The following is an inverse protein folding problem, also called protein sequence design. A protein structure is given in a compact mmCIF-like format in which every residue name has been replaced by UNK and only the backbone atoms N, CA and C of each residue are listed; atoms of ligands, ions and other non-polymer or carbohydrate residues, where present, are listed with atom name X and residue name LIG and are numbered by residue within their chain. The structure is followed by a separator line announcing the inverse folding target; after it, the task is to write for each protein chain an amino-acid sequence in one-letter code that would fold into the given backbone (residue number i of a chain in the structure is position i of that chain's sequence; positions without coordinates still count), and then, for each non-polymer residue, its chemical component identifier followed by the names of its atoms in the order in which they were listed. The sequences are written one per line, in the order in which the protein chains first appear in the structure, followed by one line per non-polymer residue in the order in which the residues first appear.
data_IF_812542525884
#
_entry.id   IF_812542525884
#
_cell.length_a   1.000
_cell.length_b   1.000
_cell.length_c   1.000
_cell.angle_alpha   90.00
_cell.angle_beta   90.00
_cell.angle_gamma   90.00
#
_symmetry.space_group_name_H-M   'P 1'
#
loop_
_entity.id
_entity.type
_entity.pdbx_description
1 polymer ?
#
# COMPACT_ATOMS: atom_id res chain seq x y z
N UNK A 1 -6.05 18.30 -41.52
CA UNK A 1 -4.83 19.02 -40.89
C UNK A 1 -5.82 18.60 -39.17
N UNK A 2 -5.59 18.25 -38.68
CA UNK A 2 -5.27 18.08 -36.94
C UNK A 2 -5.22 16.38 -36.69
N UNK A 3 -4.65 15.84 -36.04
CA UNK A 3 -4.53 14.90 -35.05
C UNK A 3 -3.08 14.77 -34.72
N UNK A 4 -2.98 15.17 -33.27
CA UNK A 4 -2.06 14.74 -32.56
C UNK A 4 -2.03 14.52 -31.16
N UNK A 5 -2.78 13.27 -30.91
CA UNK A 5 -3.33 13.45 -29.91
C UNK A 5 -1.93 13.43 -28.63
N UNK A 6 -1.76 13.65 -27.15
CA UNK A 6 -0.15 13.89 -26.73
C UNK A 6 0.02 12.74 -26.26
N UNK A 7 1.06 11.82 -26.37
CA UNK A 7 1.46 11.03 -25.53
C UNK A 7 1.05 11.23 -24.33
N UNK A 8 1.22 12.79 -23.60
CA UNK A 8 0.84 12.93 -21.96
C UNK A 8 -0.42 12.60 -21.42
N UNK A 9 -1.59 12.67 -22.38
CA UNK A 9 -3.00 12.04 -21.80
C UNK A 9 -2.50 10.83 -21.22
N UNK A 10 -2.14 9.87 -22.66
CA UNK A 10 -1.81 8.81 -21.98
C UNK A 10 -1.15 7.88 -20.78
N UNK A 11 -0.33 9.01 -20.55
CA UNK A 11 0.72 8.80 -19.30
C UNK A 11 -0.36 9.03 -18.17
N UNK A 12 -0.95 9.96 -18.24
CA UNK A 12 -1.78 10.31 -17.52
C UNK A 12 -2.69 9.24 -16.97
N UNK A 13 -3.27 8.50 -18.21
CA UNK A 13 -4.25 7.41 -17.84
C UNK A 13 -3.60 6.29 -17.25
N UNK A 14 -2.50 6.22 -17.33
CA UNK A 14 -1.40 4.85 -16.63
C UNK A 14 -1.10 4.81 -15.48
N UNK A 15 -1.53 5.32 -15.00
CA UNK A 15 -1.00 6.12 -13.28
C UNK A 15 -2.69 5.05 -12.79
N UNK A 16 -3.10 3.91 -12.97
CA UNK A 16 -4.30 3.79 -12.43
C UNK A 16 -4.15 4.21 -10.74
N UNK A 17 -4.91 4.94 -10.38
CA UNK A 17 -4.42 5.49 -9.33
C UNK A 17 -4.67 4.25 -8.06
N UNK A 18 -3.81 3.79 -7.55
CA UNK A 18 -4.27 2.62 -6.59
C UNK A 18 -4.69 3.16 -5.48
N UNK A 19 -6.39 2.81 -5.50
CA UNK A 19 -7.39 3.54 -4.31
C UNK A 19 -7.32 2.31 -3.46
N UNK A 20 -6.74 1.01 -3.43
CA UNK A 20 -7.96 0.38 -3.06
C UNK A 20 -7.54 -0.01 -1.27
N UNK A 21 -5.87 0.05 -0.88
CA UNK A 21 -5.38 0.36 0.22
C UNK A 21 -5.54 1.60 0.77
N UNK A 22 -5.52 2.88 0.22
CA UNK A 22 -5.47 4.13 0.44
C UNK A 22 -7.11 4.74 0.63
N UNK A 23 -7.71 4.05 0.21
CA UNK A 23 -9.35 5.17 0.06
C UNK A 23 -10.30 3.98 0.84
N UNK A 24 -11.38 4.65 1.65
CA UNK A 24 -12.10 4.51 2.06
C UNK A 24 -13.91 4.52 1.02
N UNK A 25 -14.51 3.47 0.49
CA UNK A 25 -15.30 3.21 -0.22
C UNK A 25 -16.34 2.73 0.14
N UNK A 26 -18.05 2.76 -0.32
CA UNK A 26 -18.89 2.48 0.18
C UNK A 26 -19.75 1.92 -1.23
N UNK A 27 -20.86 0.94 -1.17
CA UNK A 27 -21.54 0.83 -2.19
C UNK A 27 -20.82 0.77 -3.86
N UNK A 28 -19.15 0.01 -3.44
CA UNK A 28 -19.02 -0.12 -4.86
C UNK A 28 -19.29 -1.51 -5.70
N UNK A 29 -19.17 -1.16 -6.64
CA UNK A 29 -19.61 -1.74 -8.03
C UNK A 29 -19.07 -3.14 -7.82
N UNK A 30 -19.61 -4.49 -8.18
CA UNK A 30 -19.27 -5.38 -8.37
C UNK A 30 -18.09 -5.80 -8.99
N UNK A 31 -17.23 -4.99 -9.96
CA UNK A 31 -16.28 -4.95 -10.49
C UNK A 31 -15.51 -4.74 -10.06
N UNK A 32 -15.70 -3.56 -8.47
CA UNK A 32 -14.30 -2.95 -7.92
C UNK A 32 -14.01 -3.65 -6.86
N UNK A 33 -15.25 -4.85 -6.16
CA UNK A 33 -14.94 -5.72 -5.30
C UNK A 33 -14.27 -6.75 -5.74
N UNK A 34 -14.00 -7.01 -7.48
CA UNK A 34 -12.49 -8.09 -7.77
C UNK A 34 -11.39 -7.60 -7.26
N UNK A 35 -10.51 -8.27 -6.69
CA UNK A 35 -8.95 -8.17 -6.44
C UNK A 35 -8.89 -7.45 -7.44
N UNK A 36 -7.96 -6.65 -7.51
CA UNK A 36 -7.15 -5.72 -8.39
C UNK A 36 -5.91 -6.42 -8.78
N UNK A 37 -4.87 -6.65 -9.79
CA UNK A 37 -3.53 -6.63 -9.91
C UNK A 37 -2.24 -6.58 -8.86
N UNK A 38 -1.83 -7.79 -8.31
CA UNK A 38 -1.27 -8.20 -6.93
C UNK A 38 -1.79 -7.82 -6.09
N UNK A 39 -3.40 -7.56 -5.74
CA UNK A 39 -4.26 -7.45 -4.63
C UNK A 39 -4.56 -9.44 -4.61
N UNK A 40 -4.45 -10.18 -3.44
CA UNK A 40 -4.41 -11.44 -2.93
C UNK A 40 -5.39 -11.31 -2.30
N UNK A 41 -6.65 -12.41 -2.00
CA UNK A 41 -7.21 -12.64 -0.83
C UNK A 41 -6.49 -13.67 -0.04
N UNK A 42 -6.74 -13.18 0.89
CA UNK A 42 -6.17 -13.93 2.48
C UNK A 42 -7.31 -14.72 2.93
N UNK A 43 -8.20 -13.85 2.83
CA UNK A 43 -9.22 -14.86 4.11
C UNK A 43 -10.66 -14.15 3.62
N UNK A 44 -11.59 -15.30 3.90
CA UNK A 44 -12.91 -15.16 3.34
C UNK A 44 -13.84 -15.31 5.04
N UNK A 45 -14.20 -14.21 5.75
CA UNK A 45 -15.05 -14.69 6.85
C UNK A 45 -16.47 -14.28 6.59
N UNK A 46 -17.18 -15.55 6.38
CA UNK A 46 -18.93 -15.61 6.67
C UNK A 46 -19.49 -14.82 7.92
N UNK A 47 -20.74 -14.78 7.86
CA UNK A 47 -21.37 -14.66 9.06
C UNK A 47 -21.15 -13.72 9.87
N UNK A 48 -20.36 -12.31 9.07
CA UNK A 48 -20.13 -11.35 9.58
C UNK A 48 -21.25 -10.31 9.34
N UNK A 49 -21.12 -9.48 10.73
CA UNK A 49 -22.86 -8.43 10.32
C UNK A 49 -21.67 -7.27 10.69
N UNK A 50 -22.29 -5.97 10.01
CA UNK A 50 -21.82 -4.94 10.18
C UNK A 50 -22.64 -4.07 10.88
N UNK A 51 -22.38 -4.11 12.43
CA UNK A 51 -23.04 -3.44 13.61
C UNK A 51 -23.43 -2.15 13.44
N UNK A 52 -22.50 -1.37 13.22
CA UNK A 52 -22.81 0.05 13.25
C UNK A 52 -23.29 0.38 11.65
N UNK A 53 -22.80 0.12 10.60
CA UNK A 53 -23.63 0.36 9.63
C UNK A 53 -24.85 -0.42 8.91
N UNK A 54 -24.81 -1.52 9.46
CA UNK A 54 -25.88 -2.37 8.99
C UNK A 54 -26.58 -3.51 9.36
N UNK A 55 -26.92 -2.96 11.22
CA UNK A 55 -27.12 -3.99 12.38
C UNK A 55 -28.53 -4.50 11.79
N UNK A 56 -28.48 -6.19 11.98
CA UNK A 56 -29.40 -6.81 11.37
C UNK A 56 -29.29 -7.46 10.51
N UNK A 57 -27.90 -7.02 9.49
CA UNK A 57 -27.59 -7.94 8.61
C UNK A 57 -26.93 -8.85 8.54
N UNK A 58 -27.30 -10.06 8.15
CA UNK A 58 -25.69 -10.57 7.61
C UNK A 58 -24.99 -10.82 6.51
N UNK A 59 -23.52 -10.51 6.73
CA UNK A 59 -22.73 -10.20 5.46
C UNK A 59 -21.71 -11.43 5.68
N UNK A 60 -20.68 -10.93 4.50
CA UNK A 60 -18.85 -11.36 4.23
C UNK A 60 -18.23 -10.37 4.66
N UNK A 61 -16.87 -10.78 5.61
CA UNK A 61 -15.70 -10.16 5.25
C UNK A 61 -15.47 -10.57 4.55
N UNK A 62 -14.29 -9.70 3.60
CA UNK A 62 -13.37 -10.21 2.85
C UNK A 62 -11.92 -9.64 3.26
N UNK A 63 -11.05 -10.49 3.48
CA UNK A 63 -9.61 -9.62 3.64
C UNK A 63 -8.55 -10.38 2.70
N UNK A 64 -8.13 -9.16 2.31
CA UNK A 64 -7.25 -9.13 1.69
C UNK A 64 -5.90 -8.37 1.85
N UNK A 65 -4.60 -8.60 0.92
CA UNK A 65 -3.63 -7.72 1.56
C UNK A 65 -3.58 -6.37 1.19
N UNK A 66 -4.29 -5.49 0.34
CA UNK A 66 -4.37 -4.19 0.78
C UNK A 66 -5.67 -3.75 1.28
N UNK A 67 -7.03 -4.32 1.74
CA UNK A 67 -7.99 -3.76 1.79
C UNK A 67 -9.06 -4.82 2.87
N UNK A 68 -10.17 -4.21 3.62
CA UNK A 68 -11.00 -5.60 3.78
C UNK A 68 -12.27 -4.92 3.41
N UNK A 69 -13.04 -6.10 3.07
CA UNK A 69 -14.26 -5.63 2.18
C UNK A 69 -15.03 -6.27 2.84
N UNK A 70 -16.50 -5.29 3.14
CA UNK A 70 -17.55 -6.59 3.73
C UNK A 70 -19.04 -5.76 2.90
N UNK A 71 -19.94 -6.97 2.48
CA UNK A 71 -20.74 -6.87 2.17
C UNK A 71 -21.88 -7.60 2.64
N UNK A 72 -23.26 -7.17 1.96
CA UNK A 72 -24.23 -7.68 3.16
C UNK A 72 -24.25 -8.90 2.04
N UNK A 73 -24.97 -10.23 2.82
CA UNK A 73 -24.97 -11.69 2.41
C UNK A 73 -26.61 -11.64 1.36
N UNK A 74 -27.15 -10.97 1.33
CA UNK A 74 -28.81 -10.93 0.91
C UNK A 74 -28.86 -9.68 -0.20
N UNK A 75 -28.15 -8.63 -0.17
CA UNK A 75 -28.09 -7.71 -1.48
C UNK A 75 -26.66 -7.10 -1.12
N UNK A 76 -25.90 -7.37 -2.06
CA UNK A 76 -24.19 -7.40 -2.27
C UNK A 76 -24.03 -6.28 -2.67
N UNK A 77 -25.23 -5.46 -3.00
CA UNK A 77 -25.28 -3.96 -3.56
C UNK A 77 -24.76 -2.88 -2.25
N UNK A 78 -25.04 -3.17 -1.01
CA UNK A 78 -24.82 -2.76 0.13
C UNK A 78 -23.04 -3.85 0.93
N UNK A 79 -22.28 -2.58 0.64
CA UNK A 79 -20.84 -3.23 0.79
C UNK A 79 -20.24 -1.72 0.93
N UNK A 80 -19.40 -1.79 1.25
CA UNK A 80 -17.85 -1.00 2.13
C UNK A 80 -16.62 -1.40 1.77
N UNK A 81 -15.58 -1.08 1.47
CA UNK A 81 -13.95 -0.97 1.27
C UNK A 81 -13.33 -0.41 2.11
N UNK A 82 -12.57 -0.76 2.95
CA UNK A 82 -11.72 -0.05 3.47
C UNK A 82 -10.65 -0.36 3.75
N UNK A 83 -9.27 0.69 3.06
CA UNK A 83 -8.06 0.75 2.34
C UNK A 83 -7.48 -0.15 3.94
N UNK A 84 -5.98 -0.68 4.10
CA UNK A 84 -5.46 -0.91 5.18
C UNK A 84 -4.28 0.64 5.41
N UNK A 85 -3.90 1.55 4.54
CA UNK A 85 -3.43 2.27 4.67
C UNK A 85 -4.13 3.47 5.35
N UNK A 86 -5.58 3.36 5.07
CA UNK A 86 -6.40 4.62 6.08
C UNK A 86 -6.59 4.03 7.55
N UNK A 87 -6.65 2.82 7.82
CA UNK A 87 -6.55 2.26 9.30
C UNK A 87 -5.47 2.96 10.53
N UNK A 88 -6.21 3.77 11.30
CA UNK A 88 -5.43 4.04 12.80
C UNK A 88 -5.29 3.39 13.43
N UNK A 89 -6.42 2.69 13.97
CA UNK A 89 -6.34 1.39 15.05
C UNK A 89 -7.40 0.23 14.97
N UNK A 90 -7.06 -0.73 15.10
CA UNK A 90 -8.11 -1.87 15.54
C UNK A 90 -7.79 -2.34 16.89
N UNK A 91 -9.41 -2.45 17.57
CA UNK A 91 -9.43 -3.10 18.61
C UNK A 91 -10.59 -4.19 18.69
N UNK A 92 -10.53 -4.93 19.89
CA UNK A 92 -11.37 -6.26 20.49
C UNK A 92 -12.45 -5.15 21.03
N UNK A 93 -14.19 -4.69 21.23
CA UNK A 93 -14.65 -4.36 22.24
C UNK A 93 -16.17 -5.11 22.59
N UNK A 94 -16.65 -4.84 23.69
CA UNK A 94 -18.02 -5.47 23.40
C UNK A 94 -19.32 -4.29 22.86
N UNK A 95 -20.23 -4.90 21.85
CA UNK A 95 -20.97 -4.33 21.03
C UNK A 95 -22.42 -5.12 21.41
N UNK A 96 -23.54 -4.47 20.88
CA UNK A 96 -24.66 -5.25 20.98
C UNK A 96 -24.81 -5.32 19.61
N UNK A 97 -25.20 -6.69 19.14
CA UNK A 97 -25.68 -6.88 17.89
C UNK A 97 -26.89 -7.05 18.05
N UNK A 98 -27.84 -6.95 16.76
CA UNK A 98 -29.10 -7.27 17.04
C UNK A 98 -29.62 -8.68 16.46
N UNK A 99 -28.31 -9.72 15.79
CA UNK A 99 -28.36 -10.64 15.35
C UNK A 99 -27.65 -11.66 16.70
N UNK A 100 -26.91 -11.04 17.63
CA UNK A 100 -25.96 -11.93 18.67
C UNK A 100 -26.07 -11.37 19.80
N UNK A 101 -26.78 -10.18 20.22
CA UNK A 101 -26.93 -9.49 21.52
C UNK A 101 -25.59 -9.07 21.87
N UNK A 102 -25.33 -8.91 23.49
CA UNK A 102 -24.10 -8.49 23.85
C UNK A 102 -22.78 -9.64 23.53
N UNK A 103 -21.83 -9.25 23.00
CA UNK A 103 -20.67 -9.55 22.10
C UNK A 103 -19.57 -9.21 22.04
N UNK A 104 -18.42 -9.62 21.70
CA UNK A 104 -17.04 -8.56 21.42
C UNK A 104 -17.31 -9.21 19.84
N UNK A 105 -16.93 -7.66 19.46
CA UNK A 105 -16.27 -6.67 18.47
C UNK A 105 -15.40 -6.58 17.48
N UNK A 106 -15.17 -6.40 16.47
CA UNK A 106 -14.11 -5.61 16.05
C UNK A 106 -14.12 -4.33 15.73
N UNK A 107 -13.46 -3.29 16.49
CA UNK A 107 -13.69 -1.80 16.14
C UNK A 107 -12.38 -1.32 15.27
N UNK A 108 -13.02 -0.60 14.20
CA UNK A 108 -11.92 -0.27 13.04
C UNK A 108 -11.95 0.61 13.11
N UNK A 109 -11.11 1.64 13.32
CA UNK A 109 -10.83 3.20 13.34
C UNK A 109 -10.15 3.49 12.25
N UNK A 110 -10.80 4.43 11.08
CA UNK A 110 -10.17 4.38 10.03
C UNK A 110 -10.32 6.19 9.73
N UNK A 111 -9.25 6.89 8.77
CA UNK A 111 -9.24 8.01 8.56
C UNK A 111 -9.02 7.89 6.56
N UNK A 112 -10.14 8.77 6.04
CA UNK A 112 -9.98 9.04 4.72
C UNK A 112 -9.73 10.33 4.34
N UNK A 113 -10.71 11.05 4.02
CA UNK A 113 -11.08 12.63 4.13
C UNK A 113 -11.78 13.15 5.50
N UNK A 114 -12.51 12.18 6.14
CA UNK A 114 -13.09 12.16 7.08
C UNK A 114 -12.83 10.80 8.35
N UNK A 115 -13.09 11.10 9.50
CA UNK A 115 -13.22 10.06 10.49
C UNK A 115 -13.66 9.08 10.77
N UNK A 116 -13.52 7.29 9.92
CA UNK A 116 -14.93 6.76 9.99
C UNK A 116 -14.25 5.72 11.21
N UNK A 117 -15.76 4.75 11.75
CA UNK A 117 -15.63 3.57 12.87
C UNK A 117 -16.25 2.66 12.23
N UNK A 118 -15.93 1.93 12.23
CA UNK A 118 -16.89 0.41 11.99
C UNK A 118 -16.53 -0.55 12.67
N UNK A 119 -17.76 -1.37 13.01
CA UNK A 119 -17.81 -2.58 13.82
C UNK A 119 -18.43 -3.60 13.64
N UNK A 120 -17.48 -4.64 13.46
CA UNK A 120 -17.83 -6.03 13.12
C UNK A 120 -17.96 -7.32 14.17
N UNK A 121 -18.79 -7.77 13.82
CA UNK A 121 -19.53 -8.72 14.42
C UNK A 121 -19.21 -9.98 14.07
N UNK A 122 -18.67 -11.10 14.63
CA UNK A 122 -18.82 -12.43 14.49
C UNK A 122 -19.63 -13.20 14.95
N UNK A 123 -20.92 -13.65 13.75
CA UNK A 123 -21.99 -14.33 14.12
C UNK A 123 -22.12 -15.61 15.04
N UNK A 124 -20.41 -16.33 14.08
CA UNK A 124 -20.46 -17.52 14.70
C UNK A 124 -19.78 -17.72 16.27
N UNK A 125 -20.39 -18.12 16.99
CA UNK A 125 -19.97 -18.26 18.51
C UNK A 125 -18.72 -19.33 18.75
N UNK A 126 -17.47 -18.39 19.79
CA UNK A 126 -16.43 -18.89 19.87
C UNK A 126 -15.22 -18.96 18.65
N UNK A 127 -15.68 -18.42 17.65
CA UNK A 127 -14.43 -18.68 16.68
C UNK A 127 -13.60 -17.47 16.27
N UNK A 128 -12.68 -17.27 16.88
CA UNK A 128 -11.42 -15.99 17.10
C UNK A 128 -11.27 -15.58 15.67
N UNK A 129 -11.77 -16.65 14.47
CA UNK A 129 -11.25 -16.40 12.66
C UNK A 129 -11.14 -14.78 12.52
N UNK A 130 -12.09 -14.24 12.85
CA UNK A 130 -12.39 -12.82 12.19
C UNK A 130 -10.94 -12.07 12.82
N UNK A 131 -11.01 -12.03 14.07
CA UNK A 131 -9.53 -11.15 14.66
C UNK A 131 -8.34 -11.87 14.68
N UNK A 132 -8.09 -12.62 13.80
CA UNK A 132 -6.94 -13.13 13.90
C UNK A 132 -6.61 -13.20 12.57
N UNK A 133 -7.40 -13.54 11.37
CA UNK A 133 -6.92 -13.00 10.26
C UNK A 133 -6.53 -11.41 10.15
N UNK A 134 -7.88 -10.11 10.68
CA UNK A 134 -7.91 -9.00 10.72
C UNK A 134 -6.18 -8.52 10.63
N UNK A 135 -6.25 -8.37 12.26
CA UNK A 135 -5.28 -8.35 13.30
C UNK A 135 -4.16 -8.85 12.54
N UNK A 136 -3.34 -9.97 12.16
CA UNK A 136 -2.53 -10.62 11.44
C UNK A 136 -2.04 -9.69 9.99
N UNK A 137 -2.97 -9.21 9.01
CA UNK A 137 -2.75 -9.09 7.73
C UNK A 137 -2.59 -7.31 7.73
N UNK A 138 -3.34 -6.48 9.06
CA UNK A 138 -2.98 -5.36 8.91
C UNK A 138 -1.53 -5.00 9.21
N UNK A 139 -1.13 -6.12 10.54
CA UNK A 139 0.06 -5.59 10.80
C UNK A 139 1.30 -6.01 10.11
N UNK A 140 1.14 -7.01 9.43
CA UNK A 140 1.72 -7.64 8.44
C UNK A 140 1.49 -6.26 7.11
N UNK A 141 0.92 -5.57 6.82
CA UNK A 141 1.00 -4.44 5.92
C UNK A 141 1.48 -3.05 6.35
N UNK A 142 1.18 -3.10 7.89
CA UNK A 142 1.79 -1.94 8.45
C UNK A 142 3.59 -2.21 8.58
N UNK A 143 3.82 -3.11 9.03
CA UNK A 143 5.17 -3.46 8.90
C UNK A 143 5.83 -3.50 7.25
N UNK A 144 5.82 -3.87 6.70
CA UNK A 144 5.54 -3.73 5.35
C UNK A 144 5.38 -2.53 4.13
N UNK A 145 5.39 -1.08 5.31
CA UNK A 145 5.70 0.14 4.16
C UNK A 145 6.47 0.96 3.53
N UNK A 146 7.93 0.31 3.71
CA UNK A 146 9.18 0.64 3.08
C UNK A 146 9.02 -0.30 1.33
N UNK A 147 8.07 -0.89 1.10
CA UNK A 147 7.73 -1.46 0.00
C UNK A 147 7.01 -0.75 -1.58
N UNK A 148 6.18 0.00 -0.88
CA UNK A 148 5.22 1.23 -1.01
C UNK A 148 5.03 2.36 -0.97
N UNK A 149 6.17 2.98 0.28
CA UNK A 149 5.74 4.61 0.71
C UNK A 149 7.47 5.00 0.81
N UNK A 150 7.25 6.20 -0.18
CA UNK A 150 8.89 7.10 0.17
C UNK A 150 8.99 7.02 1.06
N UNK A 151 10.37 6.91 1.69
CA UNK A 151 10.96 7.36 3.13
C UNK A 151 12.11 8.27 3.08
N UNK A 152 12.22 9.26 3.45
CA UNK A 152 13.24 10.23 3.99
C UNK A 152 14.32 10.20 5.23
N UNK A 153 15.01 9.90 5.35
CA UNK A 153 15.88 10.09 6.26
C UNK A 153 15.83 8.74 7.30
N UNK A 154 15.78 7.38 6.72
CA UNK A 154 15.25 6.26 7.35
C UNK A 154 16.23 5.24 8.14
N UNK A 155 16.61 4.62 9.06
CA UNK A 155 16.88 3.59 9.12
C UNK A 155 17.74 2.44 8.23
N UNK A 156 18.48 3.24 6.92
CA UNK A 156 18.26 2.22 6.00
C UNK A 156 19.59 1.15 5.57
N UNK A 157 20.66 1.80 6.41
CA UNK A 157 22.11 1.36 6.10
C UNK A 157 22.43 0.53 7.52
N UNK A 158 23.36 -0.10 7.14
CA UNK A 158 23.20 -1.20 8.78
C UNK A 158 25.16 -1.64 8.15
N UNK A 159 26.07 -1.77 8.60
CA UNK A 159 27.58 -1.73 8.68
C UNK A 159 27.75 -1.32 7.25
N UNK A 160 27.52 0.02 6.60
CA UNK A 160 27.93 1.00 5.62
C UNK A 160 27.26 0.03 4.29
N UNK A 161 26.25 -0.76 4.17
CA UNK A 161 25.59 -1.52 3.49
C UNK A 161 23.84 -0.87 3.64
N UNK A 162 23.69 -1.03 2.42
CA UNK A 162 22.23 -1.99 2.48
C UNK A 162 21.06 -2.45 3.28
N UNK A 163 20.56 -1.94 4.23
CA UNK A 163 19.78 -3.15 4.57
C UNK A 163 18.54 -3.56 3.80
N UNK A 164 18.73 -5.11 2.93
CA UNK A 164 17.52 -5.38 2.43
C UNK A 164 16.31 -5.80 3.22
N UNK A 165 15.19 -5.12 2.17
CA UNK A 165 13.71 -5.97 3.01
C UNK A 165 13.91 -7.67 2.67
N UNK A 166 12.77 -8.16 2.90
CA UNK A 166 12.38 -9.55 3.02
C UNK A 166 12.14 -9.48 1.12
N UNK A 167 12.23 -10.85 0.49
CA UNK A 167 12.48 -10.69 -0.94
C UNK A 167 13.18 -9.49 -1.68
N UNK A 168 14.13 -8.56 -1.37
CA UNK A 168 14.53 -7.70 -1.87
C UNK A 168 15.96 -8.15 -2.09
N UNK A 169 16.05 -7.65 -3.34
CA UNK A 169 17.28 -8.24 -4.08
C UNK A 169 18.19 -6.93 -4.96
N UNK A 170 19.64 -6.81 -4.42
CA UNK A 170 20.20 -5.73 -4.94
C UNK A 170 20.95 -5.73 -6.24
N UNK A 171 19.82 -5.17 -7.26
CA UNK A 171 21.06 -5.33 -8.86
C UNK A 171 21.85 -4.63 -9.24
N UNK A 172 22.06 -3.64 -8.57
CA UNK A 172 23.47 -2.55 -9.04
C UNK A 172 23.64 -1.94 -7.69
N UNK A 173 24.86 -1.19 -7.65
CA UNK A 173 25.50 -0.30 -6.45
C UNK A 173 26.29 0.39 -7.07
N UNK A 174 26.04 1.78 -7.32
CA UNK A 174 26.64 3.06 -8.22
C UNK A 174 27.31 3.95 -7.05
N UNK A 175 28.65 3.68 -6.76
CA UNK A 175 28.74 5.18 -5.91
C UNK A 175 29.52 6.10 -6.88
N UNK A 176 29.16 7.41 -6.30
CA UNK A 176 29.93 9.03 -6.60
C UNK A 176 28.55 9.34 -6.90
N UNK A 177 27.24 9.08 -6.39
CA UNK A 177 26.34 9.84 -6.83
C UNK A 177 25.96 11.28 -5.88
N UNK A 178 25.96 12.51 -6.59
CA UNK A 178 24.99 13.48 -5.82
C UNK A 178 23.82 13.51 -5.97
N UNK A 179 23.16 13.98 -4.59
CA UNK A 179 22.11 14.27 -4.79
C UNK A 179 22.39 15.91 -4.41
N UNK A 180 21.44 16.54 -5.65
CA UNK A 180 21.06 18.11 -6.21
C UNK A 180 20.05 18.74 -5.54
N UNK A 181 19.07 18.09 -4.78
CA UNK A 181 18.67 18.53 -3.90
C UNK A 181 18.90 19.41 -2.89
N UNK A 182 19.95 20.08 -3.01
CA UNK A 182 20.28 21.07 -1.79
C UNK A 182 21.71 21.89 -2.42
N UNK A 183 21.75 22.90 -2.03
CA UNK A 183 22.36 24.46 -2.84
C UNK A 183 24.21 23.62 -3.40
N UNK A 184 24.64 22.91 -1.93
CA UNK A 184 25.66 22.48 -1.81
C UNK A 184 26.19 21.18 -2.10
N UNK A 185 25.12 20.47 -2.82
CA UNK A 185 25.01 18.95 -3.08
C UNK A 185 25.29 18.02 -1.93
N UNK A 186 24.80 16.73 -2.28
CA UNK A 186 25.52 15.51 -1.58
C UNK A 186 26.06 14.43 -2.24
N UNK A 187 27.15 13.85 -1.97
CA UNK A 187 27.79 12.82 -2.48
C UNK A 187 27.53 11.85 -1.87
N UNK A 188 26.86 10.58 -2.76
CA UNK A 188 26.49 9.42 -1.74
C UNK A 188 26.61 8.46 -3.04
N UNK A 189 25.82 6.95 -2.58
CA UNK A 189 26.08 6.17 -3.09
C UNK A 189 24.24 5.82 -3.71
N UNK A 190 24.11 5.19 -4.81
CA UNK A 190 22.43 4.63 -4.87
C UNK A 190 22.16 3.55 -5.34
N UNK A 191 21.84 2.37 -4.72
CA UNK A 191 21.82 1.28 -4.62
C UNK A 191 19.65 1.23 -5.33
N UNK A 192 19.71 0.30 -6.78
CA UNK A 192 19.10 -0.27 -6.99
C UNK A 192 18.74 -1.51 -6.93
N UNK A 193 17.35 -1.96 -6.46
CA UNK A 193 16.97 -3.50 -6.03
C UNK A 193 15.85 -3.57 -6.82
N UNK A 194 15.18 -5.18 -7.27
CA UNK A 194 13.72 -5.44 -7.44
C UNK A 194 12.45 -4.49 -6.99
N UNK A 195 12.81 -4.07 -5.61
CA UNK A 195 11.42 -3.39 -5.39
C UNK A 195 11.48 -1.65 -5.26
N UNK A 196 12.69 -1.23 -5.40
CA UNK A 196 12.50 0.15 -4.45
C UNK A 196 14.18 0.76 -5.57
N UNK A 197 14.12 2.40 -5.27
CA UNK A 197 15.80 2.63 -5.12
C UNK A 197 16.18 3.61 -4.02
N UNK A 198 17.36 3.18 -3.46
CA UNK A 198 17.73 4.14 -2.82
C UNK A 198 19.05 4.60 -2.34
N UNK A 199 19.12 5.97 -2.48
CA UNK A 199 20.55 6.99 -2.49
C UNK A 199 20.87 7.42 -0.82
N UNK A 200 22.04 6.91 -0.22
CA UNK A 200 22.63 7.26 0.77
C UNK A 200 23.44 8.01 0.91
N UNK A 201 23.80 9.32 1.40
CA UNK A 201 25.18 10.17 1.53
C UNK A 201 26.34 9.18 2.55
N UNK A 202 27.64 9.91 1.35
CA UNK A 202 28.61 9.23 2.04
C UNK A 202 28.89 9.55 3.79
N UNK A 203 29.00 10.65 4.08
CA UNK A 203 29.31 11.55 4.94
C UNK A 203 28.35 11.60 6.11
N UNK A 204 27.01 11.10 5.68
CA UNK A 204 25.38 11.20 6.84
C UNK A 204 24.66 10.13 6.21
N UNK A 205 24.69 8.97 7.14
CA UNK A 205 24.03 7.63 6.81
C UNK A 205 22.79 8.00 7.31
N UNK A 206 22.36 9.04 7.95
CA UNK A 206 20.96 9.39 7.80
C UNK A 206 20.43 10.30 6.75
N UNK A 207 20.91 10.95 5.97
CA UNK A 207 20.60 11.41 4.69
C UNK A 207 20.60 10.53 3.47
N UNK A 208 19.43 10.12 3.77
CA UNK A 208 19.27 9.03 2.88
C UNK A 208 17.90 9.48 2.10
N UNK A 209 17.32 8.46 0.97
CA UNK A 209 15.85 8.39 0.85
C UNK A 209 15.94 7.01 -0.36
N UNK A 210 14.37 5.89 0.11
CA UNK A 210 14.04 5.55 -0.59
C UNK A 210 13.12 5.91 -1.47
N UNK A 211 12.82 5.30 -2.54
CA UNK A 211 11.85 5.51 -3.18
C UNK A 211 11.39 4.09 -3.84
N UNK A 212 10.10 3.85 -3.40
CA UNK A 212 9.69 2.13 -4.17
C UNK A 212 9.28 2.80 -6.01
N UNK A 213 8.89 1.82 -6.53
CA UNK A 213 8.53 1.89 -8.16
C UNK A 213 7.29 1.99 -8.15
N UNK A 214 5.86 1.48 -7.22
CA UNK A 214 4.67 2.08 -7.36
C UNK A 214 4.95 3.34 -6.91
N UNK A 215 6.08 4.21 -6.58
CA UNK A 215 5.80 5.53 -6.05
C UNK A 215 6.45 6.18 -7.47
N UNK A 216 6.90 6.09 -8.24
CA UNK A 216 7.62 6.13 -9.55
C UNK A 216 6.59 6.64 -10.76
N UNK A 217 6.06 7.80 -11.06
CA UNK A 217 5.33 7.73 -12.32
C UNK A 217 5.67 7.84 -13.11
N UNK A 218 7.27 8.69 -13.42
CA UNK A 218 7.99 8.62 -14.64
C UNK A 218 9.44 8.44 -14.54
N UNK A 219 10.60 8.20 -15.26
CA UNK A 219 11.78 7.87 -15.23
C UNK A 219 12.55 8.87 -16.35
N UNK A 220 12.85 10.13 -16.53
CA UNK A 220 13.00 11.30 -17.10
C UNK A 220 14.36 11.71 -17.53
N UNK A 221 15.15 11.71 -18.62
CA UNK A 221 16.56 11.93 -18.75
C UNK A 221 17.01 13.22 -17.91
N UNK A 222 15.61 14.49 -18.07
CA UNK A 222 15.55 16.04 -18.06
C UNK A 222 15.81 16.07 -16.44
N UNK A 223 15.00 15.31 -15.43
CA UNK A 223 14.77 15.40 -14.14
C UNK A 223 16.64 14.58 -13.62
N UNK A 224 17.10 13.79 -14.15
CA UNK A 224 18.71 13.57 -14.27
C UNK A 224 19.34 14.04 -14.78
N UNK A 225 19.06 15.25 -15.63
CA UNK A 225 20.35 16.40 -15.55
C UNK A 225 20.41 17.49 -14.84
N UNK A 226 19.31 17.68 -14.31
CA UNK A 226 19.74 18.68 -12.70
C UNK A 226 20.23 17.77 -11.51
N UNK A 227 20.50 16.41 -11.67
CA UNK A 227 21.10 15.43 -10.83
C UNK A 227 21.91 13.96 -12.09
N UNK A 228 22.87 14.52 -12.34
CA UNK A 228 23.79 13.55 -13.10
C UNK A 228 24.02 13.35 -14.99
N UNK A 229 25.30 13.37 -14.96
CA UNK A 229 25.49 12.48 -16.52
C UNK A 229 26.23 11.56 -15.74
N UNK A 230 25.10 10.35 -16.02
CA UNK A 230 25.64 8.84 -15.95
C UNK A 230 24.87 7.73 -16.46
N UNK A 231 24.71 7.88 -18.44
CA UNK A 231 23.63 6.52 -18.78
C UNK A 231 24.06 5.90 -19.67
N UNK A 232 24.99 5.18 -19.13
CA UNK A 232 25.85 3.91 -20.05
C UNK A 232 25.06 2.58 -19.38
N UNK A 233 24.62 2.54 -18.55
CA UNK A 233 24.46 1.42 -17.53
C UNK A 233 22.68 1.21 -17.05
N UNK A 234 22.24 2.22 -16.78
CA UNK A 234 20.80 2.15 -16.38
C UNK A 234 19.72 1.71 -17.54
N UNK A 235 20.01 1.84 -18.47
CA UNK A 235 19.22 1.34 -19.63
C UNK A 235 19.31 -0.42 -20.05
N UNK A 236 20.40 -1.02 -19.56
CA UNK A 236 20.53 -2.18 -19.82
C UNK A 236 19.64 -2.84 -18.84
N UNK A 237 19.38 -2.93 -17.57
CA UNK A 237 19.16 -3.37 -16.61
C UNK A 237 17.85 -3.40 -16.30
N UNK A 238 17.29 -2.24 -17.17
CA UNK A 238 15.77 -1.80 -17.50
C UNK A 238 14.58 -2.30 -18.62
N UNK A 239 16.14 -2.95 -19.57
CA UNK A 239 15.54 -3.79 -20.86
C UNK A 239 15.79 -4.95 -20.58
N UNK A 240 16.50 -5.74 -19.93
CA UNK A 240 16.74 -6.97 -19.58
C UNK A 240 15.60 -7.79 -19.18
N UNK A 241 14.94 -6.92 -18.37
CA UNK A 241 13.59 -7.76 -17.27
C UNK A 241 12.17 -7.41 -18.00
N UNK A 242 12.27 -6.98 -19.44
CA UNK A 242 10.99 -6.76 -20.36
C UNK A 242 11.43 -8.06 -22.01
N UNK A 243 11.88 -9.06 -21.61
CA UNK A 243 11.91 -10.41 -22.34
C UNK A 243 11.59 -11.46 -21.59
#
# INVERSE_FOLDING_TARGET
MRNCHSNADCYKMAADNVWEDVDIKFDISSAQMQPRSGEKVVDIVDSVEDTKGNNGERGRLIVTNLRFIWHAQVIPRINLSIGLSCIISIATKTANSKLRGTTDALYVLAKAQTRFEFIFTNLVPGSPRLFTSVIAIYRAYDTTRLYRQLKLRGALIENKELKLLPLEQLCSKVNGVWNLSSNQGNLGTFYITNIRVVWNATMNEAFNVSIPYLQIVSISAIIFFYSFACFSHLTAAMLEHRL
#
